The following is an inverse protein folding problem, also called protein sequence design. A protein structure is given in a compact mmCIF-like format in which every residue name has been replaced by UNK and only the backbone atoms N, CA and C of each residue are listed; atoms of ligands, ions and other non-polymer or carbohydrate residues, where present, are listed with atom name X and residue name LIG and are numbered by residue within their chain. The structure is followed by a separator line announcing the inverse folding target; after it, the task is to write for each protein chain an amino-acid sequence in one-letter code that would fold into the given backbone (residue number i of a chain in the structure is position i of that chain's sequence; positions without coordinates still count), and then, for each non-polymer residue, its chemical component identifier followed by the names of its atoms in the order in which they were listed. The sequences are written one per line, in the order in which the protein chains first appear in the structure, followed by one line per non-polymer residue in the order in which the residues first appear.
data_IF_575751509768
#
_entry.id   IF_575751509768
#
_cell.length_a   1.000
_cell.length_b   1.000
_cell.length_c   1.000
_cell.angle_alpha   90.00
_cell.angle_beta   90.00
_cell.angle_gamma   90.00
#
_symmetry.space_group_name_H-M   'P 1'
#
loop_
_entity.id
_entity.type
_entity.pdbx_description
1 polymer ?
#
# COMPACT_ATOMS: atom_id res chain seq x y z
N UNK A 1 -71.32 29.31 41.34
CA UNK A 1 -71.98 29.34 40.06
C UNK A 1 -70.88 30.87 39.84
N UNK A 2 -70.74 30.63 38.10
CA UNK A 2 -69.32 31.19 37.63
C UNK A 2 -67.68 31.02 38.19
N UNK A 3 -67.06 30.78 37.09
CA UNK A 3 -65.33 30.43 37.21
C UNK A 3 -64.88 31.81 36.51
N UNK A 4 -64.01 32.19 37.16
CA UNK A 4 -63.08 32.80 36.05
C UNK A 4 -61.66 32.97 35.92
N UNK A 5 -60.84 31.83 35.60
CA UNK A 5 -59.52 31.57 35.92
C UNK A 5 -58.86 32.27 34.14
N UNK A 6 -57.73 33.05 34.51
CA UNK A 6 -57.33 33.54 33.47
C UNK A 6 -55.88 32.40 33.01
N UNK A 7 -56.26 32.65 31.49
CA UNK A 7 -54.81 31.41 30.98
C UNK A 7 -53.59 32.33 30.66
N UNK A 8 -52.36 32.45 31.25
CA UNK A 8 -51.27 33.14 31.10
C UNK A 8 -50.59 31.90 30.26
N UNK A 9 -50.37 32.46 28.88
CA UNK A 9 -49.48 31.38 27.91
C UNK A 9 -48.04 31.83 28.61
N UNK A 10 -47.13 30.87 28.34
CA UNK A 10 -46.11 30.68 28.66
C UNK A 10 -45.32 30.36 27.68
N UNK A 11 -44.68 31.51 26.65
CA UNK A 11 -43.88 30.95 25.27
C UNK A 11 -42.65 30.51 25.88
N UNK A 12 -42.34 28.65 25.65
CA UNK A 12 -41.24 28.08 25.85
C UNK A 12 -40.82 28.23 23.95
N UNK A 13 -39.78 29.25 24.71
CA UNK A 13 -38.54 29.60 23.22
C UNK A 13 -37.95 28.26 23.81
N UNK A 14 -38.32 27.81 22.10
CA UNK A 14 -37.31 26.50 21.92
C UNK A 14 -36.51 26.68 21.23
N UNK A 15 -35.06 26.47 21.96
CA UNK A 15 -33.93 26.74 21.91
C UNK A 15 -33.69 25.92 20.62
N UNK A 16 -33.63 26.45 19.66
CA UNK A 16 -32.81 25.95 18.19
C UNK A 16 -31.83 24.87 18.60
N UNK A 17 -31.23 24.34 17.97
CA UNK A 17 -29.42 23.63 18.19
C UNK A 17 -28.61 24.44 17.76
N UNK A 18 -27.53 24.24 18.43
CA UNK A 18 -26.72 25.68 18.36
C UNK A 18 -25.96 25.66 17.43
N UNK A 19 -25.86 26.98 16.50
CA UNK A 19 -25.71 27.64 15.22
C UNK A 19 -24.22 26.64 14.68
N UNK A 20 -24.72 25.54 13.49
CA UNK A 20 -23.72 25.54 12.66
C UNK A 20 -22.95 26.55 12.36
N UNK A 21 -21.84 27.23 13.21
CA UNK A 21 -21.32 28.63 13.25
C UNK A 21 -20.61 28.10 11.63
N UNK A 22 -20.80 29.01 10.66
CA UNK A 22 -20.51 28.92 9.43
C UNK A 22 -19.10 29.16 9.47
N UNK A 23 -17.91 28.69 9.67
CA UNK A 23 -16.11 28.79 9.61
C UNK A 23 -16.34 29.26 8.51
N UNK A 24 -16.27 30.57 8.18
CA UNK A 24 -15.14 30.72 6.77
C UNK A 24 -13.89 30.49 6.04
N UNK A 25 -14.19 30.78 4.72
CA UNK A 25 -13.21 30.22 4.41
C UNK A 25 -11.94 30.49 4.76
N UNK A 26 -11.53 31.33 5.44
CA UNK A 26 -10.14 32.08 6.40
C UNK A 26 -9.95 30.85 7.32
N UNK A 27 -11.02 30.36 8.34
CA UNK A 27 -10.34 29.42 8.50
C UNK A 27 -10.40 27.89 8.44
N UNK A 28 -10.98 27.78 7.49
CA UNK A 28 -10.91 26.32 6.63
C UNK A 28 -9.36 25.97 5.71
N UNK A 29 -8.89 27.20 5.76
CA UNK A 29 -7.35 27.20 4.54
C UNK A 29 -6.63 26.94 5.93
N UNK A 30 -6.46 27.49 6.99
CA UNK A 30 -5.44 27.05 8.30
C UNK A 30 -5.64 25.78 8.48
N UNK A 31 -6.35 24.71 7.77
CA UNK A 31 -6.07 23.24 8.57
C UNK A 31 -5.69 22.57 7.52
N UNK A 32 -5.05 23.68 6.01
CA UNK A 32 -4.36 23.47 4.45
C UNK A 32 -2.81 23.59 4.92
N UNK A 33 -1.84 22.56 4.72
CA UNK A 33 -2.30 21.13 4.26
C UNK A 33 -2.10 20.38 5.25
N UNK A 34 -2.16 21.10 6.53
CA UNK A 34 -2.10 20.74 8.25
C UNK A 34 -1.33 18.90 7.92
N UNK A 35 -0.04 18.87 7.31
CA UNK A 35 0.73 17.98 7.39
C UNK A 35 1.92 17.70 6.41
N UNK A 36 2.81 16.94 6.40
CA UNK A 36 3.82 16.81 5.43
C UNK A 36 3.70 15.75 3.74
N UNK A 37 2.29 15.72 3.28
CA UNK A 37 1.94 14.73 2.25
C UNK A 37 2.02 16.19 0.77
N UNK A 38 2.35 16.00 0.04
CA UNK A 38 2.57 17.34 -1.07
C UNK A 38 1.79 16.86 -2.39
N UNK A 39 0.27 16.98 -2.07
CA UNK A 39 -1.05 16.72 -2.42
C UNK A 39 -0.79 16.95 -3.75
N UNK A 40 -0.32 18.48 -4.96
CA UNK A 40 0.15 18.35 -5.99
C UNK A 40 1.19 17.52 -7.32
N UNK A 41 1.97 17.24 -6.18
CA UNK A 41 3.12 16.55 -6.69
C UNK A 41 2.71 14.30 -6.88
N UNK A 42 1.59 14.57 -5.51
CA UNK A 42 1.05 13.00 -5.44
C UNK A 42 -0.29 13.24 -6.85
N UNK A 43 -1.00 14.25 -6.70
CA UNK A 43 -2.25 14.51 -8.05
C UNK A 43 -1.68 13.93 -9.65
N UNK A 44 -0.44 14.87 -9.66
CA UNK A 44 0.02 14.53 -10.69
C UNK A 44 1.36 13.34 -11.14
N UNK A 45 0.87 11.98 -9.94
CA UNK A 45 1.62 11.03 -10.34
C UNK A 45 1.18 9.99 -11.66
N UNK A 46 1.75 9.80 -12.45
CA UNK A 46 1.95 8.75 -13.67
C UNK A 46 1.84 7.69 -13.30
N UNK A 47 2.75 7.57 -12.39
CA UNK A 47 2.59 5.72 -11.91
C UNK A 47 2.12 5.31 -10.60
N UNK A 48 1.84 4.29 -9.48
CA UNK A 48 1.14 3.67 -8.83
C UNK A 48 2.07 4.58 -7.63
N UNK A 49 0.74 5.12 -6.50
CA UNK A 49 1.60 5.42 -5.47
C UNK A 49 2.13 4.45 -4.69
N UNK A 50 3.65 5.13 -3.85
CA UNK A 50 4.03 3.53 -3.03
C UNK A 50 3.22 3.49 -1.69
N UNK A 51 3.54 2.17 -1.17
CA UNK A 51 2.46 2.35 -0.23
C UNK A 51 2.76 2.46 1.18
N UNK A 52 4.56 2.86 1.00
CA UNK A 52 4.85 3.48 2.24
C UNK A 52 4.53 5.33 2.48
N UNK A 53 4.08 5.73 1.27
CA UNK A 53 3.50 6.76 1.30
C UNK A 53 2.36 7.26 1.69
N UNK A 54 1.73 6.28 2.30
CA UNK A 54 0.13 6.34 2.70
C UNK A 54 0.75 6.95 4.40
N UNK A 55 1.89 6.69 4.90
CA UNK A 55 2.64 7.58 6.27
C UNK A 55 2.42 8.81 6.18
N UNK A 56 2.31 9.82 4.99
CA UNK A 56 2.43 10.79 4.07
C UNK A 56 1.22 11.56 5.23
N UNK A 57 1.40 12.82 5.80
CA UNK A 57 0.05 13.44 6.45
C UNK A 57 -0.56 14.60 5.67
N UNK A 58 -1.99 14.48 5.51
CA UNK A 58 -2.88 15.78 5.06
C UNK A 58 -4.02 15.62 6.03
N UNK A 59 -4.41 16.82 6.61
CA UNK A 59 -5.67 17.52 7.01
C UNK A 59 -5.11 17.04 8.78
N UNK A 60 -3.95 16.86 8.69
CA UNK A 60 -3.40 16.59 10.64
C UNK A 60 -3.63 14.81 10.84
N UNK A 61 -4.12 14.17 9.44
CA UNK A 61 -4.29 12.84 9.50
C UNK A 61 -3.53 11.68 8.44
N UNK A 62 -3.41 10.47 8.85
CA UNK A 62 -1.87 9.79 7.46
C UNK A 62 -3.15 9.57 6.26
N UNK A 63 -2.12 9.54 5.05
CA UNK A 63 -3.17 9.31 4.12
C UNK A 63 -3.74 7.85 4.07
N UNK A 64 -3.37 6.80 5.11
CA UNK A 64 -3.82 5.63 5.26
C UNK A 64 -5.07 5.73 6.04
N UNK A 65 -5.09 6.85 6.40
CA UNK A 65 -6.71 6.86 7.42
C UNK A 65 -7.63 7.67 6.80
N UNK A 66 -7.38 8.18 5.38
CA UNK A 66 -8.03 8.60 4.50
C UNK A 66 -9.79 7.99 4.11
N UNK A 67 -10.50 8.97 4.56
CA UNK A 67 -11.90 7.97 4.00
C UNK A 67 -12.55 8.93 3.01
N UNK A 68 -13.81 8.61 2.68
CA UNK A 68 -14.41 9.45 1.27
C UNK A 68 -14.85 10.52 2.09
N UNK A 69 -15.03 10.87 3.19
CA UNK A 69 -15.93 12.17 3.28
C UNK A 69 -14.70 13.03 4.06
N UNK A 70 -13.38 12.91 3.83
CA UNK A 70 -12.19 13.58 3.98
C UNK A 70 -12.15 14.23 2.88
N UNK A 71 -11.95 13.37 1.70
CA UNK A 71 -11.75 14.09 0.21
C UNK A 71 -13.29 14.99 -0.05
N UNK A 72 -14.23 14.39 0.03
CA UNK A 72 -15.71 15.21 -0.19
C UNK A 72 -15.19 16.82 0.75
N UNK A 73 -14.88 16.32 1.91
CA UNK A 73 -14.07 17.77 2.54
C UNK A 73 -13.31 18.52 1.82
N UNK A 74 -12.04 17.75 1.55
CA UNK A 74 -11.47 18.63 0.60
C UNK A 74 -11.45 19.21 -0.73
N UNK A 75 -12.21 18.49 -1.44
CA UNK A 75 -12.95 19.06 -2.24
C UNK A 75 -13.93 20.26 -2.29
N UNK A 76 -14.64 20.58 -1.35
CA UNK A 76 -14.91 21.64 -0.72
C UNK A 76 -14.22 23.10 -0.45
N UNK A 77 -13.07 22.84 0.35
CA UNK A 77 -12.53 23.41 0.54
C UNK A 77 -11.43 24.05 -0.15
N UNK A 78 -10.49 23.18 -0.64
CA UNK A 78 -9.29 22.75 -1.67
C UNK A 78 -9.25 24.22 -2.79
N UNK A 79 -10.48 24.31 -3.55
CA UNK A 79 -9.94 25.48 -4.51
C UNK A 79 -10.47 26.71 -3.66
N UNK A 80 -10.82 27.18 -2.72
CA UNK A 80 -11.20 28.47 -1.87
C UNK A 80 -9.63 28.66 -1.26
N UNK A 81 -9.09 27.45 -0.43
CA UNK A 81 -7.57 28.04 0.00
C UNK A 81 -6.49 27.72 -1.21
N UNK A 82 -6.39 27.46 -2.52
CA UNK A 82 -5.64 27.57 -3.42
C UNK A 82 -6.22 28.38 -4.91
N UNK A 83 -6.54 29.51 -4.65
CA UNK A 83 -7.61 29.96 -6.00
C UNK A 83 -6.76 30.28 -7.40
N UNK A 84 -5.16 30.00 -7.01
CA UNK A 84 -3.83 29.72 -8.54
C UNK A 84 -4.04 28.51 -8.87
N UNK A 85 -4.32 27.83 -8.08
CA UNK A 85 -4.75 25.96 -8.72
C UNK A 85 -5.91 26.03 -9.54
N UNK A 86 -5.97 26.81 -11.03
CA UNK A 86 -6.84 26.61 -12.01
C UNK A 86 -7.70 25.29 -11.61
N UNK A 87 -7.29 24.22 -11.36
CA UNK A 87 -7.78 22.98 -11.54
C UNK A 87 -7.98 21.98 -10.56
N UNK A 88 -8.40 23.37 -9.52
CA UNK A 88 -8.41 22.40 -7.79
C UNK A 88 -8.89 21.08 -7.58
N UNK A 89 -10.35 20.88 -7.87
CA UNK A 89 -11.18 20.39 -7.72
C UNK A 89 -10.28 18.61 -8.11
N UNK A 90 -10.59 19.19 -10.07
CA UNK A 90 -9.33 17.50 -10.29
C UNK A 90 -7.88 17.54 -9.75
N UNK A 91 -7.18 18.32 -9.47
CA UNK A 91 -6.64 17.85 -8.02
C UNK A 91 -6.34 16.91 -6.97
N UNK A 92 -7.70 17.42 -6.34
CA UNK A 92 -8.45 16.34 -5.26
C UNK A 92 -9.25 15.05 -5.96
N UNK A 93 -9.46 15.38 -7.02
CA UNK A 93 -10.31 13.65 -7.59
C UNK A 93 -8.73 12.80 -8.13
N UNK A 94 -7.68 13.48 -8.80
CA UNK A 94 -6.61 12.83 -9.00
C UNK A 94 -5.91 12.01 -7.45
N UNK A 95 -5.99 13.40 -6.65
CA UNK A 95 -5.39 12.69 -5.30
C UNK A 95 -6.18 12.37 -4.71
N UNK A 96 -7.60 11.93 -4.65
CA UNK A 96 -8.18 10.94 -3.72
C UNK A 96 -8.18 9.90 -4.86
N UNK A 97 -7.56 9.51 -6.09
CA UNK A 97 -7.95 8.09 -6.99
C UNK A 97 -6.20 7.67 -6.77
N UNK A 98 -5.25 8.03 -6.50
CA UNK A 98 -3.84 7.65 -6.01
C UNK A 98 -3.88 7.38 -4.97
N UNK A 99 -4.25 8.12 -3.59
CA UNK A 99 -4.20 7.27 -2.40
C UNK A 99 -5.22 5.93 -2.24
N UNK A 100 -6.62 6.45 -2.79
CA UNK A 100 -7.39 5.26 -2.54
C UNK A 100 -6.87 3.85 -3.32
N UNK A 101 -6.39 3.87 -4.49
CA UNK A 101 -5.60 3.02 -4.73
C UNK A 101 -4.13 2.40 -3.68
N UNK A 102 -3.37 2.92 -3.55
CA UNK A 102 -2.51 2.93 -2.64
C UNK A 102 -3.28 1.99 -1.45
N UNK A 103 -3.77 2.85 -0.41
CA UNK A 103 -4.60 2.06 0.33
C UNK A 103 -5.11 0.58 0.11
N UNK A 104 -6.01 0.85 -1.17
CA UNK A 104 -5.99 -0.72 -2.18
C UNK A 104 -4.53 -1.63 -1.79
N UNK A 105 -3.68 -1.33 -2.46
CA UNK A 105 -2.71 -2.23 -2.27
C UNK A 105 -2.25 -2.29 -1.01
N UNK A 106 -1.65 -1.96 -0.64
CA UNK A 106 -1.49 -1.60 1.05
C UNK A 106 -2.78 -3.15 2.09
N UNK A 107 -4.13 -3.32 1.47
CA UNK A 107 -5.00 -4.19 1.82
C UNK A 107 -4.22 -5.47 1.44
N UNK A 108 -3.86 -5.81 -0.17
CA UNK A 108 -3.93 -6.84 -0.80
C UNK A 108 -2.34 -7.15 -0.43
N UNK A 109 -1.30 -6.61 -0.01
CA UNK A 109 0.20 -6.66 0.82
C UNK A 109 -0.09 -7.81 1.94
N UNK A 110 -1.43 -6.81 2.38
CA UNK A 110 -1.36 -7.36 4.13
C UNK A 110 -2.49 -8.93 4.15
N UNK A 111 -3.14 -8.87 3.04
CA UNK A 111 -3.63 -10.12 2.99
C UNK A 111 -2.75 -11.63 2.78
N UNK A 112 -1.35 -10.86 1.45
CA UNK A 112 -0.65 -11.48 0.85
C UNK A 112 0.42 -12.27 1.81
N UNK A 113 1.00 -11.42 3.08
CA UNK A 113 1.35 -11.94 4.47
C UNK A 113 0.91 -12.48 5.25
N UNK A 114 -0.83 -12.67 5.37
CA UNK A 114 -1.00 -13.72 5.94
C UNK A 114 -1.25 -14.73 5.51
N UNK A 115 -1.26 -14.92 3.62
CA UNK A 115 -1.65 -15.67 3.67
C UNK A 115 0.03 -16.82 3.12
N UNK A 116 1.24 -15.96 3.22
CA UNK A 116 2.35 -16.54 3.36
C UNK A 116 2.88 -17.57 4.31
N UNK A 117 2.11 -16.25 5.10
CA UNK A 117 2.79 -16.99 7.10
C UNK A 117 1.84 -18.46 7.31
N UNK A 118 0.89 -18.31 6.58
CA UNK A 118 -0.06 -18.90 7.09
C UNK A 118 0.55 -20.56 6.15
N UNK A 119 1.21 -20.52 5.23
CA UNK A 119 1.70 -21.42 4.29
C UNK A 119 3.10 -22.18 4.98
N UNK A 120 3.46 -20.81 5.05
CA UNK A 120 5.01 -21.60 6.21
C UNK A 120 5.09 -21.82 7.52
N UNK A 121 4.04 -21.67 7.65
CA UNK A 121 3.37 -22.30 9.09
C UNK A 121 3.24 -23.55 9.16
N UNK A 122 2.63 -24.54 8.25
CA UNK A 122 2.31 -25.29 7.51
C UNK A 122 3.34 -26.34 6.75
N UNK A 123 4.39 -25.91 6.99
CA UNK A 123 4.93 -26.62 5.60
C UNK A 123 5.86 -28.04 6.95
N UNK A 124 5.87 -29.22 5.85
CA UNK A 124 6.57 -30.18 6.71
C UNK A 124 7.74 -30.19 7.29
N UNK A 125 9.14 -31.10 7.72
CA UNK A 125 10.74 -30.70 8.13
C UNK A 125 10.71 -31.67 6.89
N UNK A 126 10.30 -31.63 5.53
CA UNK A 126 11.01 -32.13 4.48
C UNK A 126 11.82 -31.47 3.57
N UNK A 127 12.33 -32.37 2.77
CA UNK A 127 13.34 -31.36 1.61
C UNK A 127 12.32 -30.46 1.01
N UNK A 128 11.14 -31.05 0.50
CA UNK A 128 10.01 -29.87 -0.38
C UNK A 128 9.71 -29.21 0.83
N UNK A 129 9.32 -29.33 2.11
CA UNK A 129 9.36 -28.27 2.49
C UNK A 129 10.06 -26.83 2.79
N UNK A 130 11.20 -27.51 3.01
CA UNK A 130 12.74 -26.50 3.09
C UNK A 130 13.12 -25.89 1.74
N UNK A 131 12.93 -26.58 0.39
CA UNK A 131 12.47 -25.91 -0.89
C UNK A 131 11.46 -24.90 -0.88
N UNK A 132 10.18 -25.07 -0.36
CA UNK A 132 9.24 -24.41 -0.36
C UNK A 132 9.18 -22.93 0.69
N UNK A 133 9.67 -23.22 1.93
CA UNK A 133 10.14 -22.17 2.68
C UNK A 133 11.41 -21.03 1.80
N UNK A 134 12.36 -21.78 1.28
CA UNK A 134 13.13 -20.63 0.54
C UNK A 134 12.72 -20.02 -0.50
N UNK A 135 11.57 -20.60 -1.47
CA UNK A 135 10.71 -19.72 -2.26
C UNK A 135 10.08 -18.38 -2.00
N UNK A 136 9.70 -19.30 -1.18
CA UNK A 136 8.78 -18.05 0.06
C UNK A 136 9.55 -16.70 0.57
N UNK A 137 10.55 -16.82 0.83
CA UNK A 137 12.03 -16.00 1.04
C UNK A 137 12.27 -15.63 -0.39
N UNK A 138 12.34 -15.83 -1.33
CA UNK A 138 12.78 -15.45 -2.56
C UNK A 138 11.09 -14.15 -3.06
N UNK A 139 9.71 -15.15 -2.61
CA UNK A 139 8.85 -14.45 -3.25
C UNK A 139 8.74 -13.05 -1.96
N UNK A 140 8.97 -12.85 -0.89
CA UNK A 140 8.74 -11.97 0.01
C UNK A 140 10.39 -11.00 -0.62
N UNK A 141 11.28 -11.28 -1.12
CA UNK A 141 12.12 -10.32 -1.64
C UNK A 141 11.95 -9.23 -2.63
N UNK A 142 11.05 -9.92 -3.88
CA UNK A 142 10.59 -9.08 -4.59
C UNK A 142 9.49 -8.43 -4.10
N UNK A 143 8.59 -8.88 -3.57
CA UNK A 143 7.48 -8.00 -2.41
C UNK A 143 7.92 -7.11 -1.86
N UNK A 144 9.08 -6.91 -1.42
CA UNK A 144 9.70 -5.57 -0.21
C UNK A 144 9.23 -4.18 -0.83
N UNK A 145 9.44 -3.27 -2.32
CA UNK A 145 8.87 -2.66 -2.73
C UNK A 145 7.83 -2.08 -2.31
N UNK A 146 6.88 -3.01 -2.61
CA UNK A 146 5.54 -3.08 -2.28
C UNK A 146 4.88 -2.67 -0.80
N UNK A 147 5.86 -3.62 0.18
CA UNK A 147 5.55 -3.49 1.69
C UNK A 147 5.55 -2.15 2.46
N UNK A 148 4.84 -2.00 3.38
CA UNK A 148 5.36 -1.16 4.68
C UNK A 148 6.69 -1.87 5.03
N UNK A 149 7.73 -1.01 5.79
CA UNK A 149 8.83 -1.41 6.59
C UNK A 149 8.48 -2.52 7.25
N UNK A 150 7.45 -1.97 8.09
CA UNK A 150 7.55 -2.95 9.56
C UNK A 150 6.82 -4.21 9.05
N UNK A 151 5.70 -4.15 8.09
CA UNK A 151 5.39 -5.55 7.65
C UNK A 151 6.79 -6.31 7.03
N UNK A 152 7.28 -5.84 6.01
CA UNK A 152 8.93 -6.49 5.37
C UNK A 152 9.68 -7.06 6.64
N UNK A 153 10.09 -6.23 7.37
CA UNK A 153 10.58 -6.75 9.00
C UNK A 153 10.04 -8.15 9.62
N UNK A 154 8.43 -7.70 9.60
CA UNK A 154 7.81 -9.03 10.37
C UNK A 154 8.00 -10.19 9.54
N UNK A 155 7.66 -10.35 8.74
CA UNK A 155 7.46 -10.83 7.79
C UNK A 155 8.85 -11.80 7.63
N UNK A 156 9.99 -10.74 7.19
CA UNK A 156 11.38 -11.60 7.34
C UNK A 156 11.90 -12.43 8.43
N UNK A 157 11.51 -11.77 9.68
CA UNK A 157 11.62 -12.36 11.19
C UNK A 157 10.75 -13.49 11.15
N UNK A 158 9.72 -13.56 10.64
CA UNK A 158 8.86 -14.99 11.02
C UNK A 158 9.47 -16.14 9.84
N UNK A 159 9.86 -15.52 8.59
CA UNK A 159 10.23 -16.66 7.70
C UNK A 159 12.03 -17.43 8.20
N UNK A 160 12.33 -16.63 8.60
CA UNK A 160 13.74 -16.78 9.30
C UNK A 160 13.71 -17.92 10.09
N UNK A 161 12.94 -17.35 11.21
CA UNK A 161 12.51 -18.04 12.39
C UNK A 161 12.11 -20.01 11.78
N UNK A 162 11.04 -19.63 11.06
CA UNK A 162 10.22 -21.21 10.60
C UNK A 162 11.53 -22.16 9.51
N UNK A 163 12.36 -21.21 8.57
CA UNK A 163 13.54 -21.58 8.22
C UNK A 163 13.86 -22.58 9.01
N UNK A 164 14.58 -21.73 10.02
CA UNK A 164 15.69 -22.46 11.23
C UNK A 164 14.91 -23.35 11.56
N UNK A 165 13.42 -23.86 12.15
CA UNK A 165 12.82 -24.58 12.52
C UNK A 165 12.89 -25.89 11.98
N UNK A 166 12.48 -25.71 10.41
CA UNK A 166 12.43 -26.84 9.26
C UNK A 166 13.89 -27.45 9.35
N UNK A 167 14.91 -26.64 9.27
CA UNK A 167 15.83 -26.92 9.13
C UNK A 167 16.67 -27.78 10.40
N UNK A 168 16.43 -27.45 11.69
CA UNK A 168 16.77 -28.43 12.76
C UNK A 168 16.26 -29.39 13.09
N UNK A 169 14.99 -29.53 12.64
CA UNK A 169 13.96 -30.98 12.56
C UNK A 169 13.90 -31.97 11.51
N UNK A 170 14.79 -31.26 10.06
CA UNK A 170 14.94 -31.77 9.46
C UNK A 170 16.07 -33.31 9.41
N UNK A 171 15.59 -34.31 9.26
CA UNK A 171 16.19 -35.77 9.16
C UNK A 171 17.86 -35.43 9.04
N UNK A 172 18.82 -35.54 9.90
CA UNK A 172 19.92 -35.89 9.58
C UNK A 172 20.41 -36.74 8.30
N UNK A 173 20.88 -36.62 7.58
CA UNK A 173 21.34 -37.72 6.84
C UNK A 173 21.76 -38.51 7.35
N UNK A 174 20.82 -39.77 6.81
CA UNK A 174 21.83 -41.02 7.46
C UNK A 174 23.11 -40.80 6.77
N UNK A 175 24.26 -41.10 7.34
CA UNK A 175 26.02 -41.29 7.32
C UNK A 175 26.08 -42.13 5.87
N UNK A 176 26.21 -42.34 5.06
CA UNK A 176 26.35 -43.02 3.66
C UNK A 176 24.81 -43.24 2.83
N UNK A 177 23.99 -42.08 2.74
CA UNK A 177 23.14 -41.91 1.73
C UNK A 177 23.78 -40.92 0.46
N UNK A 178 24.37 -42.31 -0.43
CA UNK A 178 25.14 -41.58 -1.34
C UNK A 178 24.35 -40.64 -2.02
N UNK A 179 24.59 -39.58 -2.52
CA UNK A 179 24.01 -38.44 -3.74
C UNK A 179 24.03 -39.38 -4.55
N UNK A 180 22.77 -39.44 -4.94
CA UNK A 180 22.37 -40.13 -6.05
C UNK A 180 23.05 -39.46 -7.44
N UNK A 181 24.00 -39.99 -8.55
CA UNK A 181 24.74 -39.10 -9.11
C UNK A 181 23.89 -37.93 -9.85
N UNK A 182 24.65 -36.93 -9.87
CA UNK A 182 23.74 -35.63 -10.68
C UNK A 182 23.48 -36.56 -11.64
N UNK A 183 22.77 -37.00 -12.84
CA UNK A 183 22.48 -36.88 -14.06
C UNK A 183 22.58 -35.33 -14.29
N UNK A 184 23.48 -35.17 -15.37
CA UNK A 184 23.80 -34.12 -15.79
C UNK A 184 22.91 -34.80 -17.29
N UNK A 185 21.93 -33.88 -16.89
CA UNK A 185 21.57 -34.40 -18.74
C UNK A 185 22.11 -34.82 -19.70
N UNK A 186 22.31 -35.50 -20.81
CA UNK A 186 23.18 -35.44 -21.74
C UNK A 186 23.20 -34.34 -22.40
N UNK A 187 24.14 -34.17 -22.64
CA UNK A 187 24.08 -32.39 -23.00
C UNK A 187 23.22 -32.57 -24.65
N UNK A 188 22.17 -32.17 -24.57
CA UNK A 188 21.69 -31.91 -25.88
C UNK A 188 23.04 -31.20 -26.56
N UNK A 189 22.75 -31.35 -27.67
CA UNK A 189 23.54 -30.71 -28.94
C UNK A 189 22.81 -29.13 -29.18
N UNK A 190 23.29 -28.29 -28.41
CA UNK A 190 22.80 -26.90 -28.32
C UNK A 190 23.62 -26.90 -29.60
N UNK A 191 22.70 -26.96 -30.53
CA UNK A 191 23.41 -26.91 -32.43
C UNK A 191 23.33 -25.26 -32.20
N UNK A 192 24.23 -24.63 -31.80
CA UNK A 192 24.32 -23.09 -31.91
C UNK A 192 23.98 -22.90 -33.70
N UNK A 193 23.24 -22.82 -34.44
CA UNK A 193 22.92 -22.52 -35.61
C UNK A 193 23.23 -21.09 -35.87
N UNK A 194 24.74 -21.01 -36.45
CA UNK A 194 25.48 -19.80 -36.94
C UNK A 194 24.36 -18.94 -37.51
N UNK A 195 24.72 -17.44 -36.55
CA UNK A 195 23.95 -16.26 -37.19
C UNK A 195 24.48 -16.15 -38.87
N UNK A 196 23.10 -15.67 -39.43
CA UNK A 196 23.67 -15.39 -40.82
C UNK A 196 24.54 -13.91 -40.79
N UNK A 197 24.96 -14.25 -41.80
CA UNK A 197 26.74 -13.32 -41.40
C UNK A 197 25.57 -11.49 -41.09
N UNK A 198 26.53 -11.12 -40.29
CA UNK A 198 26.46 -9.79 -40.04
C UNK A 198 27.58 -8.89 -41.24
N UNK A 199 27.19 -9.11 -42.17
CA UNK A 199 27.79 -7.93 -42.99
C UNK A 199 28.32 -6.52 -42.08
N UNK A 200 30.01 -6.76 -42.33
CA UNK A 200 30.64 -5.46 -41.59
C UNK A 200 30.22 -3.90 -41.93
N UNK A 201 30.07 -2.72 -41.33
CA UNK A 201 29.47 -1.57 -41.58
C UNK A 201 30.20 -1.09 -42.51
N UNK A 202 30.48 -0.63 -43.84
CA UNK A 202 31.32 0.19 -44.15
C UNK A 202 31.43 1.61 -43.40
N UNK A 203 32.59 2.28 -43.30
CA UNK A 203 32.91 3.08 -42.70
C UNK A 203 32.49 4.44 -43.29
N UNK A 204 31.94 5.17 -42.51
CA UNK A 204 31.68 6.41 -43.14
C UNK A 204 32.55 7.70 -44.58
N UNK A 205 31.94 7.44 -45.87
CA UNK A 205 32.82 8.62 -46.73
C UNK A 205 32.97 9.91 -46.06
N UNK A 206 34.15 10.33 -46.39
CA UNK A 206 34.43 12.24 -46.19
C UNK A 206 33.65 12.32 -46.95
#
# INVERSE_FOLDING_TARGET
MASTAAVAAVLVAWGGPASAQQRGPASDCQRLPGGNAPMQRLAGLTTPLAVRSLELTYFGKRLADFTGKDFDELKQIYPACNPNDKGGAETVDRFQAVVLAAQKNRQDTADWIEKVKFEAGGLPATRDGIVRITVLWYEMEQKIPDLMPADAEDLQRYLSRRMNELYAKAPARRAGEELAPVVRPPAAAIEIKPAPDAQPAQPPAR
#
